data_IF_299941112965
#
_entry.id   IF_299941112965
#
_cell.length_a   1.000
_cell.length_b   1.000
_cell.length_c   1.000
_cell.angle_alpha   90.00
_cell.angle_beta   90.00
_cell.angle_gamma   90.00
#
_symmetry.space_group_name_H-M   'P 1'
#
loop_
_entity.id
_entity.type
_entity.pdbx_description
1 polymer ?
#
# COMPACT_ATOMS: atom_id res chain seq x y z
N UNK A 1 10.61 -13.33 -34.57
CA UNK A 1 10.09 -12.11 -34.18
C UNK A 1 9.02 -11.94 -33.87
N UNK A 2 8.12 -12.70 -32.54
CA UNK A 2 7.04 -11.63 -32.18
C UNK A 2 7.17 -11.35 -31.11
N UNK A 3 7.14 -9.84 -31.36
CA UNK A 3 7.13 -9.02 -30.08
C UNK A 3 6.08 -8.94 -29.40
N UNK A 4 6.18 -9.64 -28.36
CA UNK A 4 4.91 -9.61 -27.16
C UNK A 4 4.21 -8.26 -27.50
N UNK A 5 3.16 -8.11 -28.32
CA UNK A 5 2.28 -6.82 -27.58
C UNK A 5 1.49 -7.18 -26.07
N UNK A 6 2.58 -7.08 -25.26
CA UNK A 6 2.35 -6.76 -23.75
C UNK A 6 1.64 -5.55 -24.07
N UNK A 7 0.04 -5.34 -24.13
CA UNK A 7 -0.89 -4.72 -24.33
C UNK A 7 -1.50 -3.23 -23.41
N UNK A 8 -1.93 -2.15 -23.87
CA UNK A 8 -2.29 -1.10 -23.51
C UNK A 8 -2.63 -1.00 -22.07
N UNK A 9 -3.40 -2.10 -21.20
CA UNK A 9 -3.93 -2.29 -20.25
C UNK A 9 -2.49 -2.49 -19.23
N UNK A 10 -1.88 -3.15 -19.58
CA UNK A 10 -0.17 -3.52 -18.50
C UNK A 10 0.04 -2.33 -18.07
N UNK A 11 0.01 -1.41 -18.94
CA UNK A 11 0.30 0.22 -18.87
C UNK A 11 -0.36 0.96 -17.87
N UNK A 12 -2.38 0.51 -17.88
CA UNK A 12 -2.94 1.26 -17.87
C UNK A 12 -2.56 0.87 -16.34
N UNK A 13 -2.97 -0.70 -15.53
CA UNK A 13 -2.43 -1.33 -14.05
C UNK A 13 -1.24 -0.54 -13.60
N UNK A 14 -0.08 -0.22 -14.04
CA UNK A 14 0.88 0.08 -13.32
C UNK A 14 1.12 1.88 -13.16
N UNK A 15 0.02 2.57 -13.69
CA UNK A 15 0.08 3.98 -13.75
C UNK A 15 -0.88 4.11 -12.45
N UNK A 16 -2.18 3.35 -12.54
CA UNK A 16 -3.19 3.49 -11.48
C UNK A 16 -2.85 3.50 -10.54
N UNK A 17 -1.86 3.09 -10.18
CA UNK A 17 -1.12 3.03 -8.44
C UNK A 17 -1.75 3.99 -7.43
N UNK A 18 -2.70 4.28 -6.40
CA UNK A 18 -2.90 3.32 -5.49
C UNK A 18 -3.52 2.39 -5.68
N UNK A 19 -4.37 2.84 -6.99
CA UNK A 19 -6.11 2.14 -7.31
C UNK A 19 -6.92 3.45 -6.86
N UNK A 20 -8.17 3.16 -7.00
CA UNK A 20 -9.09 3.80 -6.50
C UNK A 20 -9.46 2.99 -5.30
N UNK A 21 -9.33 4.05 -4.21
CA UNK A 21 -10.05 4.08 -2.55
C UNK A 21 -10.95 4.50 -2.14
N UNK A 22 -11.91 3.91 -1.79
CA UNK A 22 -13.11 4.55 -1.09
C UNK A 22 -12.83 5.52 0.14
N UNK A 23 -13.33 6.53 -0.27
CA UNK A 23 -12.93 7.78 1.46
C UNK A 23 -14.08 7.25 2.17
N UNK A 24 -14.87 6.60 2.41
CA UNK A 24 -15.94 5.86 3.39
C UNK A 24 -15.31 4.85 4.36
N UNK A 25 -15.86 4.40 5.20
CA UNK A 25 -15.70 3.10 5.60
C UNK A 25 -16.38 2.06 4.82
N UNK A 26 -16.07 1.06 4.74
CA UNK A 26 -17.09 -0.80 4.07
C UNK A 26 -16.34 -1.56 4.58
N UNK A 27 -17.17 -2.47 4.49
CA UNK A 27 -16.98 -4.36 4.50
C UNK A 27 -17.20 -4.71 2.99
N UNK A 28 -15.45 -5.09 2.77
CA UNK A 28 -14.87 -5.59 1.44
C UNK A 28 -15.60 -6.97 2.05
N UNK A 29 -16.39 -7.81 1.03
CA UNK A 29 -16.76 -9.02 1.42
C UNK A 29 -17.06 -9.99 -0.18
N UNK A 30 -15.59 -10.68 -0.30
CA UNK A 30 -15.96 -11.58 -1.87
C UNK A 30 -15.86 -10.86 -2.86
N UNK A 31 -14.83 -10.00 -2.38
CA UNK A 31 -14.55 -9.00 -4.28
C UNK A 31 -15.66 -7.82 -4.63
N UNK A 32 -16.39 -8.10 -3.16
CA UNK A 32 -17.22 -6.54 -3.63
C UNK A 32 -17.16 -5.61 -2.36
N UNK A 33 -17.88 -4.61 -2.50
CA UNK A 33 -17.47 -3.80 -1.65
C UNK A 33 -19.18 -2.77 -1.21
N UNK A 34 -19.63 -3.12 0.27
CA UNK A 34 -20.22 -3.02 1.34
C UNK A 34 -19.98 -1.72 2.02
N UNK A 35 -20.89 -0.77 1.90
CA UNK A 35 -20.52 0.88 2.76
C UNK A 35 -20.98 0.53 4.09
N UNK A 36 -20.58 0.99 4.91
CA UNK A 36 -20.95 1.05 6.32
C UNK A 36 -21.53 2.91 6.72
N UNK A 37 -22.82 2.68 7.18
CA UNK A 37 -23.56 4.03 7.11
C UNK A 37 -22.83 4.58 8.76
N UNK A 38 -22.33 4.17 9.47
CA UNK A 38 -21.39 3.98 11.24
C UNK A 38 -21.01 2.93 11.42
N UNK A 39 -20.06 3.56 12.21
CA UNK A 39 -18.68 2.34 12.25
C UNK A 39 -18.54 2.67 13.87
N UNK A 40 -19.26 1.64 14.64
CA UNK A 40 -18.39 1.33 15.99
C UNK A 40 -18.16 0.15 16.38
N UNK A 41 -17.76 -0.66 17.49
CA UNK A 41 -17.28 -1.74 17.59
C UNK A 41 -18.83 -2.58 17.80
N UNK A 42 -19.65 -2.18 18.12
CA UNK A 42 -20.77 -2.88 18.56
C UNK A 42 -21.31 -3.14 17.07
N UNK A 43 -21.68 -2.07 16.06
CA UNK A 43 -22.01 -2.27 14.94
C UNK A 43 -21.20 -3.07 13.89
N UNK A 44 -19.85 -2.87 13.98
CA UNK A 44 -18.94 -4.12 12.88
C UNK A 44 -19.21 -5.42 13.38
N UNK A 45 -19.23 -5.82 14.67
CA UNK A 45 -18.86 -6.89 15.35
C UNK A 45 -20.89 -7.54 15.33
N UNK A 46 -21.72 -6.37 15.34
CA UNK A 46 -23.34 -7.22 14.55
C UNK A 46 -22.98 -7.33 13.21
N UNK A 47 -22.06 -6.88 12.62
CA UNK A 47 -22.14 -7.19 10.83
C UNK A 47 -20.95 -8.74 10.53
N UNK A 48 -20.21 -8.83 11.57
CA UNK A 48 -19.53 -9.76 11.49
C UNK A 48 -19.98 -10.97 11.73
N UNK A 49 -21.00 -10.83 12.83
CA UNK A 49 -21.49 -12.12 13.33
C UNK A 49 -22.49 -12.59 12.48
N UNK A 50 -23.57 -11.29 11.83
CA UNK A 50 -24.32 -11.92 10.77
C UNK A 50 -23.69 -12.75 9.33
N UNK A 51 -22.58 -12.33 8.90
CA UNK A 51 -21.42 -13.18 8.30
C UNK A 51 -20.52 -14.44 8.72
N UNK A 52 -21.13 -14.82 9.90
CA UNK A 52 -20.53 -15.63 10.79
C UNK A 52 -19.03 -15.58 10.65
N UNK A 53 -18.14 -14.50 10.76
CA UNK A 53 -16.83 -14.27 10.66
C UNK A 53 -16.43 -14.29 12.39
N UNK A 54 -15.26 -14.12 12.57
CA UNK A 54 -14.44 -13.70 14.02
C UNK A 54 -15.16 -12.48 14.53
N UNK A 55 -15.23 -12.14 15.68
CA UNK A 55 -15.83 -11.19 16.52
C UNK A 55 -14.81 -9.93 16.46
N UNK A 56 -15.29 -8.68 15.92
CA UNK A 56 -14.67 -7.64 15.84
C UNK A 56 -13.31 -7.68 16.39
N UNK A 57 -12.74 -7.83 18.10
CA UNK A 57 -11.92 -7.59 19.02
C UNK A 57 -10.72 -9.22 19.05
N UNK A 58 -11.28 -9.87 17.76
CA UNK A 58 -10.27 -11.10 17.64
C UNK A 58 -9.23 -10.45 16.16
N UNK A 59 -9.83 -9.54 15.64
CA UNK A 59 -9.68 -9.05 14.09
C UNK A 59 -8.06 -8.08 14.20
N UNK A 60 -7.15 -8.52 13.66
CA UNK A 60 -5.66 -7.56 13.72
C UNK A 60 -5.86 -6.36 13.03
N UNK A 61 -5.61 -5.31 13.67
CA UNK A 61 -5.52 -3.90 12.47
C UNK A 61 -4.18 -3.59 11.76
N UNK A 62 -4.04 -3.33 10.67
CA UNK A 62 -3.29 -3.45 9.80
C UNK A 62 -3.63 -2.25 8.98
N UNK A 63 -2.61 -0.90 8.98
CA UNK A 63 -2.75 0.10 7.84
C UNK A 63 -2.45 -0.46 6.32
N UNK A 64 -3.54 0.46 6.07
CA UNK A 64 -3.71 0.64 4.37
C UNK A 64 -3.80 2.32 3.99
N UNK A 65 -2.10 2.68 3.67
CA UNK A 65 -1.95 3.47 2.90
C UNK A 65 -1.57 3.71 1.48
N UNK A 66 -1.17 2.40 1.55
CA UNK A 66 -1.30 2.18 -0.38
C UNK A 66 -2.29 1.38 -0.99
N UNK A 67 -1.99 0.46 -1.72
CA UNK A 67 -2.94 -0.22 -2.78
C UNK A 67 -3.98 -1.28 -1.56
N UNK A 68 -3.41 -1.57 -0.43
CA UNK A 68 -4.72 -2.49 0.39
C UNK A 68 -5.66 -1.55 0.72
N UNK A 69 -5.91 -0.08 0.11
CA UNK A 69 -7.25 0.69 0.58
C UNK A 69 -7.45 0.05 -0.30
N UNK A 70 -7.48 -0.41 -1.45
CA UNK A 70 -8.63 -0.47 -3.35
C UNK A 70 -9.13 -1.57 -2.97
N UNK A 71 -10.12 -1.79 -3.46
CA UNK A 71 -11.44 -3.19 -2.80
C UNK A 71 -10.68 -3.87 -4.69
N UNK A 72 -9.80 -3.58 -5.50
CA UNK A 72 -9.73 -4.11 -6.54
C UNK A 72 -8.36 -5.01 -6.56
N UNK A 73 -7.51 -4.40 -5.60
CA UNK A 73 -6.36 -5.06 -5.12
C UNK A 73 -6.80 -5.84 -4.07
N UNK A 74 -7.37 -5.69 -2.93
CA UNK A 74 -7.82 -6.94 -2.22
C UNK A 74 -8.44 -8.35 -3.03
N UNK A 75 -9.51 -7.72 -4.29
CA UNK A 75 -9.62 -8.79 -4.79
C UNK A 75 -8.83 -9.62 -5.56
N UNK A 76 -7.37 -8.92 -6.33
CA UNK A 76 -6.67 -9.73 -6.71
C UNK A 76 -5.89 -10.27 -5.87
N UNK A 77 -5.47 -10.35 -4.18
CA UNK A 77 -4.58 -10.78 -3.31
C UNK A 77 -5.53 -11.86 -2.91
N UNK A 78 -7.02 -11.93 -2.96
CA UNK A 78 -7.81 -12.52 -2.14
C UNK A 78 -8.55 -13.57 -2.83
N UNK A 79 -8.70 -13.67 -4.72
CA UNK A 79 -9.24 -14.05 -5.69
C UNK A 79 -9.53 -15.65 -5.76
N UNK A 80 -8.40 -16.36 -5.16
CA UNK A 80 -8.34 -18.02 -5.02
C UNK A 80 -8.36 -18.38 -3.31
N UNK A 81 -8.64 -17.20 -2.65
CA UNK A 81 -8.65 -17.98 -1.34
C UNK A 81 -9.99 -19.07 -0.99
N UNK A 82 -9.37 -19.78 0.13
CA UNK A 82 -10.34 -20.86 0.16
C UNK A 82 -11.15 -21.03 0.92
N UNK A 83 -11.48 -19.53 1.50
CA UNK A 83 -13.01 -18.67 2.51
C UNK A 83 -13.53 -17.62 2.43
N UNK A 84 -14.48 -17.41 2.71
CA UNK A 84 -15.00 -16.25 2.37
C UNK A 84 -14.16 -14.89 3.10
N UNK A 85 -14.15 -13.93 2.24
CA UNK A 85 -12.91 -13.06 3.03
C UNK A 85 -13.96 -11.55 2.94
N UNK A 86 -14.21 -11.67 4.61
CA UNK A 86 -14.69 -10.55 5.14
C UNK A 86 -13.48 -9.52 5.71
N UNK A 87 -13.41 -8.52 5.35
CA UNK A 87 -12.51 -7.15 5.72
C UNK A 87 -12.85 -5.56 6.31
N UNK A 88 -13.25 -5.38 7.14
CA UNK A 88 -13.72 -4.19 7.78
C UNK A 88 -12.55 -3.45 6.86
N UNK A 89 -12.66 -1.80 6.31
CA UNK A 89 -11.65 -1.14 5.73
C UNK A 89 -12.38 0.30 6.43
N UNK A 90 -11.64 0.91 7.51
CA UNK A 90 -11.70 2.02 7.98
C UNK A 90 -11.26 3.00 7.81
N UNK A 91 -11.96 4.36 7.52
CA UNK A 91 -10.86 5.69 7.39
C UNK A 91 -10.21 6.20 8.48
N UNK A 92 -8.80 6.11 8.12
CA UNK A 92 -8.01 6.73 9.53
C UNK A 92 -6.77 8.03 9.07
N UNK A 93 -6.54 8.67 10.11
CA UNK A 93 -6.15 9.94 10.17
C UNK A 93 -4.71 9.52 11.12
N UNK A 94 -3.39 9.40 10.18
CA UNK A 94 -2.61 9.33 10.77
C UNK A 94 -1.68 10.94 10.62
N UNK A 95 -0.85 11.27 11.84
CA UNK A 95 -0.37 12.14 11.89
C UNK A 95 1.34 12.01 12.12
N UNK A 96 2.31 12.86 11.88
CA UNK A 96 3.46 12.85 11.29
C UNK A 96 4.40 12.13 10.79
N UNK A 97 3.51 11.43 10.00
CA UNK A 97 4.02 11.05 8.75
C UNK A 97 3.40 11.36 7.58
N UNK A 98 4.39 11.06 6.61
CA UNK A 98 3.14 11.32 5.27
C UNK A 98 4.12 9.48 4.63
N UNK A 99 3.21 9.36 3.29
CA UNK A 99 2.89 8.33 2.58
C UNK A 99 3.82 9.32 1.09
N UNK A 100 4.81 8.13 1.02
CA UNK A 100 5.72 8.54 -0.17
C UNK A 100 5.73 7.27 -1.06
N UNK A 101 6.59 7.51 -2.07
CA UNK A 101 6.74 6.90 -2.99
C UNK A 101 7.83 5.99 -2.40
N UNK A 102 8.52 4.22 -2.57
CA UNK A 102 9.18 3.66 -2.34
C UNK A 102 10.28 3.45 -3.26
N UNK A 103 10.98 3.11 -3.04
CA UNK A 103 12.23 3.13 -3.89
C UNK A 103 12.59 1.85 -4.71
N UNK A 104 11.51 1.40 -5.27
CA UNK A 104 11.76 0.06 -6.04
C UNK A 104 10.54 0.27 -6.92
N UNK A 105 10.32 -0.73 -8.20
CA UNK A 105 9.06 -1.39 -8.93
C UNK A 105 8.72 -2.64 -8.24
N UNK A 106 6.91 -2.66 -8.33
CA UNK A 106 6.76 -3.45 -8.99
C UNK A 106 6.79 -4.72 -9.71
N UNK A 107 6.03 -5.73 -9.39
CA UNK A 107 5.97 -6.78 -10.07
C UNK A 107 4.80 -6.58 -11.52
N UNK A 108 4.00 -5.91 -11.64
CA UNK A 108 3.01 -4.81 -12.41
C UNK A 108 3.25 -3.32 -12.66
N UNK A 109 4.75 -3.08 -12.62
CA UNK A 109 5.53 -1.94 -12.90
C UNK A 109 5.02 -0.78 -12.57
N UNK A 110 4.56 -0.41 -11.29
CA UNK A 110 3.97 0.68 -10.15
C UNK A 110 5.22 0.85 -9.51
N UNK A 111 5.40 1.68 -8.80
CA UNK A 111 6.40 2.81 -7.71
C UNK A 111 5.52 2.30 -6.64
N UNK A 112 5.35 1.16 -5.89
CA UNK A 112 4.53 1.17 -4.62
C UNK A 112 4.61 2.40 -3.73
N UNK A 113 4.00 2.20 -2.62
CA UNK A 113 4.20 3.78 -1.49
C UNK A 113 4.28 2.67 -0.34
N UNK A 114 5.47 3.25 0.25
CA UNK A 114 5.86 3.32 1.96
C UNK A 114 5.35 4.33 2.57
N UNK A 115 5.89 4.17 3.77
CA UNK A 115 5.65 5.39 5.05
C UNK A 115 7.23 5.86 5.06
N UNK A 116 7.31 7.54 5.35
CA UNK A 116 8.00 7.91 5.67
C UNK A 116 7.67 9.28 6.97
N UNK A 117 8.50 9.21 7.87
CA UNK A 117 8.76 10.49 8.93
C UNK A 117 8.11 11.80 8.55
N UNK A 118 7.23 12.52 8.58
CA UNK A 118 6.73 14.02 8.20
C UNK A 118 6.51 14.63 9.84
N UNK A 119 7.60 15.61 10.17
CA UNK A 119 6.56 16.58 11.20
C UNK A 119 5.14 17.06 11.06
N UNK A 120 4.29 17.71 12.02
CA UNK A 120 3.06 18.09 11.54
C UNK A 120 2.50 17.52 10.22
N UNK A 121 2.87 16.80 9.30
CA UNK A 121 2.30 16.18 8.62
C UNK A 121 0.71 14.99 9.11
N UNK A 122 -0.33 15.27 8.52
CA UNK A 122 -1.35 14.17 8.56
C UNK A 122 -2.04 13.51 7.52
N UNK A 123 -1.63 12.79 6.97
CA UNK A 123 -2.40 11.78 5.93
C UNK A 123 -3.77 11.07 6.07
N UNK A 124 -4.28 11.00 5.25
CA UNK A 124 -5.69 10.48 4.99
C UNK A 124 -5.48 9.19 4.46
N UNK A 125 -6.03 7.72 5.71
CA UNK A 125 -5.51 6.41 4.94
C UNK A 125 -6.06 5.47 5.20
N UNK A 126 -6.24 4.52 5.31
CA UNK A 126 -7.69 3.16 6.12
C UNK A 126 -6.61 2.51 6.59
N UNK A 127 -7.61 1.31 7.42
CA UNK A 127 -6.82 0.66 8.45
C UNK A 127 -7.70 -0.88 8.14
N UNK A 128 -7.18 -1.97 7.49
CA UNK A 128 -8.08 -3.46 7.36
C UNK A 128 -8.19 -4.39 8.64
N UNK A 129 -9.16 -4.40 8.65
CA UNK A 129 -9.00 -5.22 10.31
C UNK A 129 -8.99 -6.77 9.42
N UNK A 130 -8.26 -7.87 10.14
CA UNK A 130 -7.78 -8.86 9.67
C UNK A 130 -7.77 -10.31 10.25
N UNK A 131 -8.66 -11.17 9.87
CA UNK A 131 -8.42 -12.03 11.36
C UNK A 131 -7.48 -13.15 10.46
N UNK A 132 -6.75 -14.65 11.11
CA UNK A 132 -5.14 -15.09 11.21
C UNK A 132 -4.88 -15.17 9.70
N UNK A 133 -6.01 -15.85 9.34
CA UNK A 133 -5.86 -16.51 7.86
C UNK A 133 -5.74 -15.68 7.18
N UNK A 134 -6.61 -14.10 7.15
CA UNK A 134 -6.88 -13.37 5.98
C UNK A 134 -5.17 -11.99 6.22
N UNK A 135 -4.78 -12.42 7.01
CA UNK A 135 -3.16 -11.54 7.53
C UNK A 135 -2.42 -12.36 7.11
N UNK A 136 -2.20 -13.39 6.95
CA UNK A 136 -1.16 -14.79 6.93
C UNK A 136 -1.41 -14.50 5.02
N UNK A 137 -2.40 -14.63 4.42
CA UNK A 137 -2.58 -14.33 2.58
C UNK A 137 -2.03 -13.00 2.59
N UNK A 138 -2.38 -11.81 3.33
CA UNK A 138 -2.24 -10.56 3.26
C UNK A 138 -0.10 -10.41 3.30
N UNK A 139 0.06 -11.23 3.71
CA UNK A 139 1.50 -10.90 3.91
C UNK A 139 2.08 -11.55 3.10
N UNK A 140 1.72 -12.80 2.50
CA UNK A 140 2.41 -13.52 1.50
C UNK A 140 2.47 -12.74 0.02
N UNK A 141 1.44 -11.57 0.01
CA UNK A 141 1.03 -11.11 -1.20
C UNK A 141 2.26 -9.94 -1.07
N UNK A 142 2.64 -9.58 0.07
CA UNK A 142 3.33 -8.27 0.06
C UNK A 142 4.61 -8.52 0.13
N UNK A 143 4.94 -9.80 0.85
CA UNK A 143 6.76 -10.10 1.35
C UNK A 143 6.76 -10.88 0.47
N UNK A 144 6.80 -11.45 -0.50
CA UNK A 144 6.95 -12.95 -1.42
C UNK A 144 8.14 -12.19 -2.28
N UNK A 145 7.81 -10.49 -2.73
CA UNK A 145 8.94 -9.76 -3.59
C UNK A 145 10.11 -9.34 -2.73
N UNK A 146 10.60 -9.54 -1.74
CA UNK A 146 11.29 -8.93 -0.70
C UNK A 146 11.79 -7.47 -0.13
N UNK A 147 10.75 -6.72 -0.91
CA UNK A 147 11.25 -5.39 -0.71
C UNK A 147 10.28 -4.82 0.39
N UNK A 148 9.05 -5.25 1.00
CA UNK A 148 8.33 -4.90 2.15
C UNK A 148 8.29 -6.01 3.49
N UNK A 149 8.36 -5.65 4.97
CA UNK A 149 7.95 -6.12 5.84
C UNK A 149 6.93 -5.42 6.71
N UNK A 150 6.37 -6.90 7.79
CA UNK A 150 5.21 -6.74 8.08
C UNK A 150 6.02 -6.13 9.32
N UNK A 151 5.64 -5.26 10.48
CA UNK A 151 5.65 -4.73 11.92
C UNK A 151 4.73 -3.71 12.39
N UNK A 152 4.87 -3.69 13.84
CA UNK A 152 4.18 -2.86 14.74
C UNK A 152 5.14 -1.38 14.57
N UNK A 153 4.10 -0.26 14.17
CA UNK A 153 4.58 0.97 14.12
C UNK A 153 3.91 1.23 15.70
N UNK A 154 4.98 2.03 16.42
CA UNK A 154 4.66 2.11 17.95
C UNK A 154 4.57 3.64 18.28
N UNK A 155 4.26 4.12 19.30
CA UNK A 155 4.23 5.53 19.39
C UNK A 155 3.28 6.57 18.19
N UNK A 156 2.23 6.01 17.71
CA UNK A 156 1.94 6.63 16.73
C UNK A 156 0.57 7.39 17.22
N UNK A 157 0.28 8.50 16.32
CA UNK A 157 -0.91 9.55 16.78
C UNK A 157 -2.26 9.18 15.28
N UNK A 158 -2.08 8.22 15.95
CA UNK A 158 -3.30 7.41 14.66
C UNK A 158 -5.26 7.67 15.45
N UNK A 159 -5.93 7.99 14.37
CA UNK A 159 -7.25 8.20 14.88
C UNK A 159 -8.10 7.49 13.78
N UNK A 160 -8.86 6.31 13.93
CA UNK A 160 -9.16 5.36 13.16
C UNK A 160 -11.15 5.66 13.68
N UNK A 161 -12.03 6.07 12.00
CA UNK A 161 -13.23 6.54 12.31
C UNK A 161 -14.25 5.45 13.47
N UNK A 162 -14.97 6.22 14.12
CA UNK A 162 -16.09 5.64 14.71
C UNK A 162 -15.00 4.85 15.87
N UNK A 163 -13.81 4.57 15.77
CA UNK A 163 -13.09 3.86 17.00
C UNK A 163 -11.70 4.04 17.85
N UNK A 164 -12.07 5.78 17.39
CA UNK A 164 -10.83 6.07 18.19
C UNK A 164 -9.66 6.07 17.88
N UNK A 165 -8.33 6.45 19.28
CA UNK A 165 -7.05 6.65 18.68
C UNK A 165 -6.62 5.38 19.25
N UNK A 166 -5.11 5.42 18.33
CA UNK A 166 -4.38 4.17 18.62
C UNK A 166 -3.31 4.41 18.96
N UNK A 167 -2.12 3.81 19.60
CA UNK A 167 -1.00 4.60 19.89
C UNK A 167 0.13 3.27 19.40
N UNK A 168 0.01 2.18 19.09
CA UNK A 168 0.45 1.12 17.86
C UNK A 168 -0.34 1.02 16.79
N UNK A 169 -0.02 -0.10 16.15
CA UNK A 169 -0.86 -0.48 15.05
C UNK A 169 0.32 -1.16 14.11
N UNK A 170 -0.24 -2.36 13.32
CA UNK A 170 0.69 -2.85 12.27
C UNK A 170 0.80 -2.63 11.06
N UNK A 171 1.46 -2.65 10.04
CA UNK A 171 1.72 -2.20 8.64
C UNK A 171 2.71 -2.63 8.27
N UNK A 172 2.68 -2.68 6.89
CA UNK A 172 3.63 -3.24 5.90
C UNK A 172 4.49 -1.69 5.27
N UNK A 173 5.62 -2.09 5.37
CA UNK A 173 6.50 -0.85 4.57
C UNK A 173 7.96 -1.32 3.91
N UNK A 174 8.28 -0.19 3.09
CA UNK A 174 9.33 -1.11 2.37
C UNK A 174 10.80 -0.71 3.00
N UNK A 175 11.42 -2.13 3.09
CA UNK A 175 13.35 -1.59 3.29
C UNK A 175 13.93 -0.88 2.41
N UNK A 176 13.61 -0.85 1.23
CA UNK A 176 14.21 -0.32 0.45
C UNK A 176 14.44 1.24 0.34
N UNK A 177 14.21 2.00 0.85
CA UNK A 177 14.02 3.46 1.52
C UNK A 177 13.32 3.71 0.39
N UNK A 178 12.89 5.28 0.95
CA UNK A 178 12.06 6.36 0.14
C UNK A 178 12.96 6.49 -1.62
N UNK A 179 12.23 6.83 -2.68
CA UNK A 179 12.48 7.15 -3.71
C UNK A 179 12.60 8.78 -3.60
N UNK A 180 13.74 9.27 -4.04
CA UNK A 180 14.21 10.75 -4.06
C UNK A 180 14.14 11.32 -5.69
N UNK A 181 13.76 12.81 -5.67
CA UNK A 181 14.09 13.61 -7.01
C UNK A 181 15.12 14.39 -6.34
N UNK A 182 15.96 14.88 -6.98
CA UNK A 182 16.94 16.22 -6.53
C UNK A 182 16.83 16.08 -5.03
N UNK A 183 17.31 14.69 -4.37
CA UNK A 183 17.58 14.97 -2.93
C UNK A 183 16.54 15.27 -2.05
N UNK A 184 14.91 14.94 -2.63
CA UNK A 184 13.84 15.56 -1.75
C UNK A 184 13.01 13.90 -1.72
N UNK A 185 12.38 13.41 -0.73
CA UNK A 185 11.20 12.59 -0.76
C UNK A 185 10.23 12.65 -1.30
N UNK A 186 9.36 12.00 -2.60
CA UNK A 186 8.76 12.32 -3.19
C UNK A 186 7.20 11.55 -2.84
N UNK A 187 5.86 12.36 -2.15
CA UNK A 187 4.97 12.59 -1.61
C UNK A 187 3.81 11.58 -2.76
N UNK A 188 3.36 10.64 -2.20
CA UNK A 188 2.30 10.01 -3.25
C UNK A 188 0.80 10.84 -3.10
N UNK A 189 0.66 11.73 -4.27
CA UNK A 189 -0.49 12.73 -4.61
C UNK A 189 -1.58 12.24 -4.34
N UNK A 190 -1.99 11.58 -5.09
CA UNK A 190 -3.34 10.69 -4.59
C UNK A 190 -3.43 10.61 -2.59
N UNK A 191 -2.56 10.25 -2.02
CA UNK A 191 -3.31 10.24 -0.32
C UNK A 191 -3.12 11.71 -0.06
N UNK A 192 -4.18 12.01 0.04
CA UNK A 192 -4.47 13.60 0.69
C UNK A 192 -4.21 13.79 2.17
N UNK A 193 -3.16 14.70 2.23
CA UNK A 193 -2.84 15.15 3.33
C UNK A 193 -2.67 16.68 3.60
N UNK A 194 -2.29 17.00 5.09
CA UNK A 194 -2.53 18.63 5.22
C UNK A 194 -0.90 18.75 6.26
N UNK A 195 -0.78 19.76 6.16
CA UNK A 195 1.06 20.27 6.38
C UNK A 195 2.20 19.16 5.41
N UNK A 196 1.72 18.73 4.88
CA UNK A 196 2.68 18.22 3.73
C UNK A 196 3.72 18.92 3.50
N UNK A 197 5.19 18.36 3.73
CA UNK A 197 6.41 18.64 3.43
C UNK A 197 7.09 18.49 2.42
N UNK A 198 6.59 17.35 1.94
CA UNK A 198 7.36 16.76 0.30
C UNK A 198 6.44 17.27 -0.99
N UNK A 199 7.26 16.94 -1.86
CA UNK A 199 7.00 17.62 -3.03
C UNK A 199 6.28 16.36 -3.24
N UNK A 200 4.82 16.35 -3.75
CA UNK A 200 4.00 15.45 -4.42
C UNK A 200 4.02 14.97 -5.98
N UNK A 201 3.86 13.66 -6.36
CA UNK A 201 3.94 13.14 -7.36
C UNK A 201 2.50 11.90 -7.38
N UNK A 202 1.95 12.45 -8.78
CA UNK A 202 1.34 10.91 -9.14
C UNK A 202 2.04 9.55 -9.55
N UNK A 203 1.34 8.51 -9.67
CA UNK A 203 2.06 7.47 -10.44
C UNK A 203 2.48 7.40 -11.79
N UNK A 204 1.90 8.39 -12.73
CA UNK A 204 2.37 8.87 -13.95
C UNK A 204 3.53 10.11 -14.19
N UNK A 205 3.70 10.78 -13.33
CA UNK A 205 4.28 11.55 -13.05
C UNK A 205 5.79 11.23 -12.50
N UNK A 206 5.62 10.22 -11.21
CA UNK A 206 7.16 9.53 -10.98
C UNK A 206 7.18 8.45 -12.22
N UNK A 207 6.71 7.61 -12.29
CA UNK A 207 7.23 6.87 -14.00
C UNK A 207 7.73 7.55 -14.72
N UNK A 208 6.90 8.64 -15.40
CA UNK A 208 7.99 9.43 -16.58
C UNK A 208 9.25 10.16 -15.61
N UNK A 209 9.51 10.14 -14.43
CA UNK A 209 10.47 10.51 -14.07
C UNK A 209 11.55 9.81 -13.49
N UNK A 210 11.31 8.53 -13.25
CA UNK A 210 11.94 7.50 -13.43
C UNK A 210 12.51 7.18 -14.27
N UNK A 211 11.74 7.34 -15.55
CA UNK A 211 12.13 6.58 -16.44
C UNK A 211 13.50 7.81 -17.13
N UNK A 212 13.62 8.75 -16.86
CA UNK A 212 14.03 9.67 -17.04
C UNK A 212 15.34 10.03 -16.35
N UNK A 213 15.76 9.45 -15.11
CA UNK A 213 16.24 9.14 -14.07
C UNK A 213 17.31 7.65 -14.46
N UNK A 214 17.07 6.84 -15.17
CA UNK A 214 17.40 5.46 -15.42
C UNK A 214 17.87 5.43 -16.94
N UNK A 215 17.52 6.84 -17.32
CA UNK A 215 18.44 7.06 -19.27
C UNK A 215 17.93 6.27 -20.75
N UNK A 216 16.64 5.28 -19.76
CA UNK A 216 15.73 4.56 -20.95
C UNK A 216 15.55 5.58 -22.01
N UNK A 217 16.20 4.59 -23.12
CA UNK A 217 15.86 5.23 -24.38
C UNK A 217 14.54 4.47 -24.71
N UNK A 218 13.31 5.08 -25.25
CA UNK A 218 12.18 4.38 -26.24
C UNK A 218 10.74 5.30 -25.56
N UNK A 219 9.97 4.44 -25.54
CA UNK A 219 8.43 5.18 -25.13
C UNK A 219 8.50 4.56 -23.63
N UNK A 220 7.53 5.29 -22.95
CA UNK A 220 6.91 5.13 -21.38
C UNK A 220 6.37 3.55 -21.61
N UNK A 221 5.81 3.29 -22.54
CA UNK A 221 4.75 1.87 -22.56
C UNK A 221 5.94 1.03 -22.56
N UNK A 222 7.35 1.05 -23.46
CA UNK A 222 8.12 -0.21 -23.87
C UNK A 222 8.92 0.11 -22.55
N UNK A 223 9.38 0.94 -21.32
CA UNK A 223 10.04 1.25 -20.28
C UNK A 223 9.15 0.09 -19.37
N UNK A 224 7.93 0.50 -18.73
CA UNK A 224 7.26 -0.35 -18.16
C UNK A 224 7.17 -1.96 -18.19
N UNK A 225 6.60 -1.78 -19.90
CA UNK A 225 6.57 -3.58 -20.80
C UNK A 225 7.79 -4.27 -20.28
N UNK A 226 9.10 -3.33 -20.79
CA UNK A 226 9.87 -4.14 -20.31
C UNK A 226 10.61 -4.54 -18.51
N UNK A 227 9.91 -3.74 -18.41
CA UNK A 227 9.79 -4.08 -16.15
C UNK A 227 8.95 -4.60 -15.86
N UNK A 228 7.93 -5.35 -16.98
CA UNK A 228 7.32 -6.05 -16.20
C UNK A 228 7.33 -7.70 -16.77
N UNK A 229 7.76 -7.41 -17.73
CA UNK A 229 8.15 -8.68 -18.47
C UNK A 229 9.27 -9.48 -18.43
N UNK A 230 10.33 -8.70 -17.86
CA UNK A 230 11.86 -9.21 -17.79
C UNK A 230 12.09 -8.87 -16.51
N UNK A 231 12.18 -9.84 -15.65
CA UNK A 231 12.16 -9.94 -13.73
C UNK A 231 13.60 -9.48 -13.78
N UNK A 232 14.27 -10.07 -14.25
CA UNK A 232 16.17 -9.26 -14.41
C UNK A 232 16.66 -7.49 -14.84
N UNK A 233 15.88 -7.65 -15.76
CA UNK A 233 15.49 -5.98 -16.56
C UNK A 233 15.08 -5.45 -15.59
N UNK A 234 14.15 -5.79 -14.14
CA UNK A 234 13.20 -4.71 -13.10
C UNK A 234 14.23 -5.00 -12.20
N UNK A 235 15.51 -6.43 -11.85
CA UNK A 235 16.12 -6.10 -10.69
C UNK A 235 17.00 -5.38 -11.08
N UNK A 236 17.36 -5.08 -12.11
CA UNK A 236 18.55 -4.09 -12.45
C UNK A 236 18.74 -2.70 -12.39
N UNK A 237 16.78 -2.22 -12.84
CA UNK A 237 16.57 -1.54 -12.40
C UNK A 237 16.35 -0.62 -11.14
N UNK A 238 16.01 -1.44 -10.32
CA UNK A 238 16.01 -1.34 -8.81
C UNK A 238 17.29 -1.46 -8.34
N UNK A 239 18.30 -1.63 -8.63
CA UNK A 239 19.59 -1.69 -8.38
C UNK A 239 19.78 0.03 -8.90
N UNK A 240 19.54 0.44 -9.98
CA UNK A 240 20.06 1.71 -10.35
C UNK A 240 19.35 2.43 -9.60
N UNK A 241 17.93 2.14 -9.10
CA UNK A 241 17.34 3.69 -8.53
C UNK A 241 17.80 3.61 -6.63
N UNK A 242 18.71 2.79 -6.39
CA UNK A 242 19.26 2.82 -4.95
C UNK A 242 19.96 4.00 -4.53
N UNK A 243 20.56 4.35 -6.17
CA UNK A 243 21.45 5.93 -5.98
C UNK A 243 20.69 7.01 -5.87
N UNK A 244 19.12 6.62 -6.09
CA UNK A 244 18.13 8.15 -5.50
C UNK A 244 17.10 7.82 -4.12
N UNK A 245 17.82 6.55 -3.28
CA UNK A 245 17.41 6.21 -1.81
C UNK A 245 17.72 7.23 -0.85
N UNK A 246 16.47 7.56 -0.10
CA UNK A 246 16.61 8.32 1.28
C UNK A 246 15.75 6.99 1.93
N UNK A 247 16.54 6.88 3.23
CA UNK A 247 16.37 6.03 4.26
C UNK A 247 15.05 6.17 4.64
N UNK A 248 14.23 5.17 5.14
CA UNK A 248 13.43 5.20 6.20
C UNK A 248 13.69 6.03 7.42
N UNK A 249 12.92 6.71 8.18
CA UNK A 249 13.78 7.29 9.17
C UNK A 249 11.94 7.25 10.01
N UNK A 250 11.47 6.22 11.01
CA UNK A 250 11.03 6.12 11.92
C UNK A 250 11.06 5.15 12.72
N UNK A 251 10.68 5.39 14.22
CA UNK A 251 10.86 3.93 14.86
C UNK A 251 10.08 2.75 14.94
N UNK A 252 10.66 1.84 14.84
CA UNK A 252 8.99 0.81 14.55
C UNK A 252 10.25 -0.67 15.34
N UNK A 253 9.60 -1.76 15.69
CA UNK A 253 9.74 -2.69 16.03
C UNK A 253 9.67 -3.66 14.56
N UNK A 254 10.17 -4.21 14.01
CA UNK A 254 10.47 -5.70 13.52
C UNK A 254 9.84 -6.46 14.21
N UNK A 255 8.29 -6.97 13.63
CA UNK A 255 7.68 -7.74 14.58
C UNK A 255 8.38 -9.17 14.15
N UNK A 256 8.66 -9.85 15.39
CA UNK A 256 9.46 -10.77 15.82
C UNK A 256 8.25 -11.90 15.06
N UNK A 257 6.71 -11.53 14.46
CA UNK A 257 5.69 -12.34 14.54
C UNK A 257 6.25 -13.27 13.67
N UNK A 258 6.72 -14.56 14.02
CA UNK A 258 6.69 -15.77 12.73
C UNK A 258 5.30 -16.14 12.60
N UNK A 259 4.88 -15.92 11.71
CA UNK A 259 3.65 -16.46 11.24
C UNK A 259 3.89 -17.48 10.97
N UNK A 260 3.30 -18.75 11.77
CA UNK A 260 3.44 -20.09 11.95
C UNK A 260 2.27 -21.00 10.92
#
# INVERSE_FOLDING_TARGET
>A
MYGNIINQDVYLEAKSYPFFRPNHPFLFIDGKVRPLMKVTPKILNAHLTDLGCDPFYKLTPVLAFGANASPLRLEKKFLNFSASVVIPVIPAKLKHFDVVFGCHFSNYGSIPATLQSSPNTKVNIAVNYLNDRLLQRMTETEINGGNYVFGELLDVNLWIEGLGFYRNIFGYWSRLGCLSINSNVVALKPIKAVNRNFVEMNEKEVLHKVKELCCFQGSIVQFISKIISEPDYRADINKVLERFLIPTEFSELESKYRIY
#
